data_IF_996897378091
#
_entry.id   IF_996897378091
#
_cell.length_a   1.000
_cell.length_b   1.000
_cell.length_c   1.000
_cell.angle_alpha   90.00
_cell.angle_beta   90.00
_cell.angle_gamma   90.00
#
_symmetry.space_group_name_H-M   'P 1'
#
loop_
_entity.id
_entity.type
_entity.pdbx_description
1 polymer ?
#
# COMPACT_ATOMS: atom_id res chain seq x y z
N UNK A 1 -35.17 -32.61 -24.50
CA UNK A 1 -34.41 -33.19 -23.67
C UNK A 1 -33.50 -31.72 -23.71
N UNK A 2 -33.39 -30.96 -21.90
CA UNK A 2 -32.96 -29.83 -21.76
C UNK A 2 -32.34 -30.36 -20.56
N UNK A 3 -30.84 -30.85 -20.41
CA UNK A 3 -30.21 -30.55 -18.87
C UNK A 3 -28.35 -31.36 -20.03
N UNK A 4 -27.63 -30.52 -20.32
CA UNK A 4 -26.19 -30.96 -20.65
C UNK A 4 -25.46 -29.31 -20.49
N UNK A 5 -25.46 -28.14 -20.35
CA UNK A 5 -24.51 -27.15 -20.58
C UNK A 5 -24.93 -26.67 -18.56
N UNK A 6 -24.15 -27.23 -18.02
CA UNK A 6 -24.77 -27.11 -16.30
C UNK A 6 -23.18 -27.38 -15.79
N UNK A 7 -22.71 -27.65 -16.48
CA UNK A 7 -21.65 -29.17 -15.71
C UNK A 7 -20.09 -28.23 -15.77
N UNK A 8 -20.11 -27.56 -16.90
CA UNK A 8 -18.42 -26.63 -16.90
C UNK A 8 -17.62 -25.30 -16.05
N UNK A 9 -18.97 -24.76 -15.32
CA UNK A 9 -18.82 -23.71 -14.81
C UNK A 9 -18.67 -23.80 -13.21
N UNK A 10 -18.22 -25.00 -12.58
CA UNK A 10 -17.60 -25.49 -11.28
C UNK A 10 -16.46 -25.67 -10.80
N UNK A 11 -15.50 -25.94 -11.66
CA UNK A 11 -14.24 -26.29 -11.93
C UNK A 11 -13.53 -24.57 -11.82
N UNK A 12 -13.73 -23.38 -12.30
CA UNK A 12 -12.68 -22.06 -12.39
C UNK A 12 -12.12 -21.53 -11.12
N UNK A 13 -12.92 -22.36 -9.13
CA UNK A 13 -12.82 -21.12 -8.72
C UNK A 13 -11.56 -22.34 -6.88
N UNK A 14 -10.91 -22.89 -8.22
CA UNK A 14 -9.33 -23.43 -7.37
C UNK A 14 -8.06 -22.78 -7.94
N UNK A 15 -8.38 -20.85 -7.12
CA UNK A 15 -7.31 -20.41 -6.94
C UNK A 15 -7.06 -20.68 -5.08
N UNK A 16 -6.31 -21.20 -5.61
CA UNK A 16 -4.99 -21.18 -4.08
C UNK A 16 -4.55 -19.76 -3.67
N UNK A 17 -5.29 -19.01 -3.34
CA UNK A 17 -4.58 -17.68 -2.69
C UNK A 17 -3.96 -18.23 -1.77
N UNK A 18 -2.70 -18.19 -2.24
CA UNK A 18 -1.33 -18.32 -1.34
C UNK A 18 -1.04 -17.30 0.00
N UNK A 19 -1.93 -17.92 0.71
CA UNK A 19 -2.18 -17.65 1.96
C UNK A 19 -0.55 -16.99 2.54
N UNK A 20 -0.10 -15.70 2.05
CA UNK A 20 0.62 -14.80 2.29
C UNK A 20 0.84 -14.31 4.02
N UNK A 21 1.05 -15.08 5.05
CA UNK A 21 1.35 -14.58 6.11
C UNK A 21 1.49 -13.07 6.56
N UNK A 22 0.93 -12.02 6.03
CA UNK A 22 0.89 -10.54 6.10
C UNK A 22 -0.37 -9.73 6.32
N UNK A 23 -0.71 -9.00 6.98
CA UNK A 23 -1.41 -8.37 8.42
C UNK A 23 -1.42 -6.86 8.22
N UNK A 24 -2.59 -6.28 7.88
CA UNK A 24 -2.24 -4.81 7.76
C UNK A 24 -2.79 -4.29 6.04
N UNK A 25 -2.43 -3.10 5.86
CA UNK A 25 -2.57 -2.67 4.44
C UNK A 25 -1.99 -3.10 3.73
N UNK A 26 -2.77 -3.12 2.20
CA UNK A 26 -1.88 -3.44 0.85
C UNK A 26 -0.37 -2.54 0.76
N UNK A 27 0.40 -3.49 0.85
CA UNK A 27 1.59 -2.69 0.58
C UNK A 27 1.74 -1.57 -0.44
N UNK A 28 1.47 -0.09 -0.22
CA UNK A 28 2.15 0.80 -0.78
C UNK A 28 3.87 0.77 -1.52
N UNK A 29 4.09 0.66 -2.91
CA UNK A 29 4.81 0.55 -3.86
C UNK A 29 5.48 1.56 -4.58
N UNK A 30 6.79 2.36 -4.36
CA UNK A 30 6.66 3.04 -5.43
C UNK A 30 6.61 3.40 -6.95
N UNK A 31 6.43 1.69 -7.09
CA UNK A 31 6.24 1.35 -8.95
C UNK A 31 5.09 1.93 -9.41
N UNK A 32 4.14 1.06 -7.83
CA UNK A 32 2.42 1.12 -8.20
C UNK A 32 2.76 2.71 -8.38
N UNK A 33 2.87 3.84 -7.58
CA UNK A 33 2.88 5.24 -7.25
C UNK A 33 3.63 5.75 -8.42
N UNK A 34 4.36 5.76 -9.10
CA UNK A 34 5.06 6.16 -10.24
C UNK A 34 4.25 5.80 -11.52
N UNK A 35 3.96 4.51 -11.71
CA UNK A 35 3.21 3.77 -13.07
C UNK A 35 1.72 4.35 -12.84
N UNK A 36 0.70 4.96 -11.76
CA UNK A 36 -0.49 5.45 -11.67
C UNK A 36 -0.44 6.93 -11.50
N UNK A 37 -0.08 7.71 -10.97
CA UNK A 37 0.24 9.44 -10.49
C UNK A 37 1.14 9.86 -11.70
N UNK A 38 0.41 10.21 -12.66
CA UNK A 38 0.97 11.06 -13.47
C UNK A 38 0.81 11.93 -13.80
N UNK A 39 1.61 13.35 -13.53
CA UNK A 39 1.93 14.33 -13.58
C UNK A 39 0.95 15.12 -14.90
N UNK A 40 -0.05 16.38 -14.37
CA UNK A 40 -0.70 16.79 -15.24
C UNK A 40 -1.79 16.04 -15.86
N UNK A 41 -1.88 14.98 -15.84
CA UNK A 41 -2.97 14.10 -16.10
C UNK A 41 -4.19 13.19 -14.91
N UNK A 42 -3.40 12.82 -13.95
CA UNK A 42 -4.02 12.16 -13.05
C UNK A 42 -5.03 13.27 -11.78
N UNK A 43 -6.22 13.32 -11.98
CA UNK A 43 -7.05 14.08 -11.00
C UNK A 43 -7.17 13.21 -9.21
N UNK A 44 -7.53 14.34 -8.87
CA UNK A 44 -8.14 14.30 -7.49
C UNK A 44 -8.87 13.06 -7.48
N UNK A 45 -9.98 12.78 -8.33
CA UNK A 45 -11.03 11.72 -8.39
C UNK A 45 -10.43 10.05 -8.53
N UNK A 46 -9.58 10.27 -9.45
CA UNK A 46 -8.33 9.35 -9.71
C UNK A 46 -7.60 8.67 -8.33
N UNK A 47 -7.04 9.29 -8.07
CA UNK A 47 -6.26 9.45 -6.36
C UNK A 47 -7.20 8.54 -5.48
N UNK A 48 -8.09 9.31 -5.42
CA UNK A 48 -8.92 8.75 -4.60
C UNK A 48 -9.61 7.23 -4.48
N UNK A 49 -9.86 7.18 -6.18
CA UNK A 49 -10.21 5.40 -6.50
C UNK A 49 -8.85 4.27 -6.62
N UNK A 50 -7.76 4.95 -6.37
CA UNK A 50 -6.53 4.25 -6.32
C UNK A 50 -6.10 3.96 -4.91
N UNK A 51 -6.32 5.09 -4.16
CA UNK A 51 -5.84 4.86 -2.49
C UNK A 51 -6.61 5.08 -1.46
N UNK A 52 -7.79 5.39 -2.21
CA UNK A 52 -9.10 5.59 -0.83
C UNK A 52 -9.07 7.34 -0.35
N UNK A 53 -9.29 7.30 0.60
CA UNK A 53 -9.67 8.97 1.14
C UNK A 53 -8.12 8.62 1.82
N UNK A 54 -7.53 10.79 1.95
CA UNK A 54 -6.22 10.32 2.67
C UNK A 54 -6.49 10.60 4.03
N UNK A 55 -5.44 10.15 4.68
CA UNK A 55 -5.65 10.64 6.09
C UNK A 55 -5.42 12.51 6.31
N UNK A 56 -4.79 13.00 5.30
CA UNK A 56 -4.74 14.45 5.96
C UNK A 56 -4.44 15.00 4.70
N UNK A 57 -5.07 16.01 4.40
CA UNK A 57 -5.30 17.38 3.77
C UNK A 57 -4.87 18.42 3.88
N UNK A 58 -3.85 19.18 3.24
CA UNK A 58 -3.15 20.79 3.71
C UNK A 58 -3.21 21.26 2.22
N UNK A 59 -4.52 22.39 2.67
CA UNK A 59 -4.40 23.51 1.59
C UNK A 59 -3.59 24.62 1.53
N UNK A 60 -2.81 24.32 0.55
CA UNK A 60 -2.07 25.78 0.13
C UNK A 60 -2.11 27.10 0.37
N UNK A 61 -1.60 28.09 0.61
CA UNK A 61 -2.04 29.39 0.33
C UNK A 61 -1.86 29.90 -1.06
N UNK A 62 -3.13 29.99 -1.25
CA UNK A 62 -3.69 30.79 -2.97
C UNK A 62 -3.24 31.65 -3.20
N UNK A 63 -2.44 32.32 -2.01
CA UNK A 63 -1.58 33.81 -1.74
C UNK A 63 -0.26 33.68 -2.28
N UNK A 64 0.38 32.29 -2.23
CA UNK A 64 1.87 31.82 -2.41
C UNK A 64 1.62 31.32 -4.04
N UNK A 65 1.62 31.93 -5.04
CA UNK A 65 1.76 31.99 -6.94
C UNK A 65 2.59 30.67 -6.89
N UNK A 66 3.64 30.27 -6.13
CA UNK A 66 4.62 29.32 -6.55
C UNK A 66 4.32 27.37 -5.39
N UNK A 67 3.02 27.67 -5.20
CA UNK A 67 3.00 26.43 -4.21
C UNK A 67 1.87 25.64 -5.01
N UNK A 68 1.51 24.24 -4.03
CA UNK A 68 0.68 23.46 -4.62
C UNK A 68 -0.75 23.94 -3.78
N UNK A 69 -1.68 24.02 -4.62
CA UNK A 69 -3.14 24.56 -3.75
C UNK A 69 -3.35 23.74 -2.80
N UNK A 70 -3.40 22.00 -3.13
CA UNK A 70 -3.71 21.59 -2.08
C UNK A 70 -2.23 20.05 -2.33
N UNK A 71 -2.56 19.51 -0.74
CA UNK A 71 -1.35 18.34 -1.00
C UNK A 71 -2.29 17.49 0.26
N UNK A 72 -2.20 15.80 -0.18
CA UNK A 72 -3.02 15.08 0.28
C UNK A 72 -1.88 13.96 0.95
N UNK A 73 -2.05 13.44 1.88
CA UNK A 73 -0.86 12.61 2.70
C UNK A 73 -1.23 11.58 3.05
N UNK A 74 -0.92 10.18 2.34
CA UNK A 74 -1.64 8.92 2.94
C UNK A 74 -0.12 8.38 3.50
N UNK A 75 -0.50 7.13 4.50
CA UNK A 75 0.25 6.55 5.42
C UNK A 75 -0.28 5.03 5.25
N UNK A 76 0.40 4.04 4.70
CA UNK A 76 0.56 2.53 5.17
C UNK A 76 1.65 1.92 6.08
N UNK A 77 0.71 1.36 6.93
CA UNK A 77 1.83 0.20 7.57
C UNK A 77 1.69 -1.63 7.02
N UNK A 78 2.42 -1.63 6.96
CA UNK A 78 2.53 -3.73 6.41
C UNK A 78 3.25 -3.99 6.89
N UNK A 79 2.39 -4.82 7.84
CA UNK A 79 3.30 -5.92 8.56
C UNK A 79 3.24 -7.48 8.54
N UNK A 80 4.75 -7.83 8.06
CA UNK A 80 4.75 -9.63 7.53
C UNK A 80 5.08 -9.99 9.00
N UNK A 81 4.37 -11.42 9.30
CA UNK A 81 4.92 -12.51 10.41
C UNK A 81 5.88 -13.37 9.70
N UNK A 82 6.40 -13.50 11.22
CA UNK A 82 7.80 -14.19 10.62
C UNK A 82 7.11 -15.96 10.51
N UNK A 83 7.97 -16.19 9.03
CA UNK A 83 7.61 -17.61 8.90
C UNK A 83 7.88 -18.60 9.97
N UNK A 84 7.14 -19.07 10.41
CA UNK A 84 7.31 -20.51 11.26
C UNK A 84 8.55 -21.13 10.39
N UNK A 85 9.69 -21.43 10.67
CA UNK A 85 10.13 -22.43 10.17
C UNK A 85 9.73 -23.66 11.15
N UNK A 86 8.93 -24.73 10.30
CA UNK A 86 8.85 -26.27 11.08
C UNK A 86 10.22 -27.10 11.01
N UNK A 87 10.98 -26.72 12.52
CA UNK A 87 11.95 -27.71 12.07
C UNK A 87 13.26 -27.63 12.47
N UNK A 88 13.44 -26.43 13.17
CA UNK A 88 14.81 -25.95 13.63
C UNK A 88 14.65 -26.05 15.65
N UNK A 89 15.07 -26.94 16.48
CA UNK A 89 14.99 -26.71 17.84
C UNK A 89 16.46 -26.02 17.62
N UNK A 90 16.37 -24.53 17.83
CA UNK A 90 17.73 -23.81 18.02
C UNK A 90 17.41 -22.36 17.20
N UNK A 91 17.81 -21.19 18.12
CA UNK A 91 17.77 -20.25 17.78
C UNK A 91 16.54 -19.06 18.73
N UNK A 92 15.73 -19.61 19.14
CA UNK A 92 14.91 -18.81 20.15
C UNK A 92 15.48 -17.98 20.62
N UNK A 93 16.05 -16.99 20.20
CA UNK A 93 17.10 -16.03 20.71
C UNK A 93 17.22 -14.22 20.19
N UNK A 94 16.46 -14.45 19.67
CA UNK A 94 16.45 -12.99 19.31
C UNK A 94 14.87 -11.89 19.28
N UNK A 95 13.69 -12.76 19.51
CA UNK A 95 12.67 -12.15 19.05
C UNK A 95 11.95 -11.54 20.77
N UNK A 96 12.66 -11.53 21.56
CA UNK A 96 12.61 -10.59 22.60
C UNK A 96 12.79 -9.61 23.03
N UNK A 97 13.76 -9.28 22.70
CA UNK A 97 14.58 -7.74 22.68
C UNK A 97 13.92 -6.21 22.15
N UNK A 98 12.76 -6.50 21.86
CA UNK A 98 11.86 -5.71 21.25
C UNK A 98 10.11 -5.49 21.08
N UNK A 99 9.75 -6.49 21.75
CA UNK A 99 8.24 -6.80 21.92
C UNK A 99 7.66 -6.62 20.47
N UNK A 100 8.07 -7.08 19.55
CA UNK A 100 7.78 -7.07 18.09
C UNK A 100 7.14 -8.36 17.73
N UNK A 101 5.92 -8.78 17.74
CA UNK A 101 5.25 -9.76 16.72
C UNK A 101 5.26 -10.38 15.47
N UNK A 102 6.82 -9.18 14.70
CA UNK A 102 6.17 -8.92 13.48
C UNK A 102 7.50 -8.69 12.94
N UNK A 103 8.61 -9.65 12.43
CA UNK A 103 9.34 -9.90 11.90
C UNK A 103 10.30 -8.77 10.78
N UNK A 104 9.28 -7.80 10.01
CA UNK A 104 9.39 -6.51 9.47
C UNK A 104 7.87 -5.61 9.24
N UNK A 105 7.97 -4.54 9.75
CA UNK A 105 7.03 -3.75 9.79
C UNK A 105 7.66 -2.59 8.59
N UNK A 106 6.95 -2.23 7.90
CA UNK A 106 7.58 -1.48 6.89
C UNK A 106 5.80 0.10 6.90
N UNK A 107 6.45 1.07 7.08
CA UNK A 107 5.49 2.08 7.08
C UNK A 107 6.07 2.84 5.68
N UNK A 108 4.93 3.17 4.85
CA UNK A 108 4.70 4.17 3.49
C UNK A 108 4.57 5.69 3.75
N UNK A 109 4.94 6.29 3.48
CA UNK A 109 4.07 7.92 3.38
C UNK A 109 4.46 8.04 1.89
N UNK A 110 3.27 8.63 1.90
CA UNK A 110 3.29 8.89 0.70
C UNK A 110 2.58 10.52 0.67
N UNK A 111 2.90 11.22 -0.12
CA UNK A 111 2.26 13.04 -0.25
C UNK A 111 1.91 13.53 -2.01
N UNK A 112 0.57 13.51 -1.83
CA UNK A 112 0.72 14.03 -3.17
C UNK A 112 0.30 15.56 -3.45
N UNK A 113 0.66 16.13 -4.32
CA UNK A 113 0.71 17.35 -4.34
C UNK A 113 -0.46 17.68 -5.90
N UNK A 114 -1.50 18.77 -5.71
CA UNK A 114 -2.32 19.10 -6.38
C UNK A 114 -2.00 20.60 -6.63
N UNK A 115 -2.98 20.61 -8.30
CA UNK A 115 -3.20 22.54 -8.37
C UNK A 115 -4.58 22.67 -7.81
N UNK A 116 -4.65 23.66 -8.34
CA UNK A 116 -6.00 24.51 -8.23
C UNK A 116 -7.44 24.01 -8.88
N UNK A 117 -7.24 23.30 -9.97
CA UNK A 117 -7.75 22.44 -10.83
C UNK A 117 -8.23 20.91 -10.50
N UNK A 118 -7.01 20.82 -9.17
CA UNK A 118 -7.52 19.33 -8.34
C UNK A 118 -6.81 18.04 -9.52
N UNK A 119 -5.63 18.62 -10.56
CA UNK A 119 -4.55 17.76 -11.14
C UNK A 119 -3.44 17.52 -10.32
N UNK A 120 -2.83 16.34 -10.34
CA UNK A 120 -1.72 16.08 -9.59
C UNK A 120 -0.37 17.04 -10.34
N UNK A 121 0.34 17.86 -9.11
CA UNK A 121 1.64 18.53 -9.99
C UNK A 121 2.84 17.62 -9.34
N UNK A 122 2.77 16.91 -8.38
CA UNK A 122 3.50 16.32 -8.25
C UNK A 122 3.43 15.31 -6.89
N UNK A 123 4.50 14.42 -6.26
CA UNK A 123 4.40 13.44 -5.62
C UNK A 123 5.60 13.21 -4.80
N UNK A 124 5.60 12.70 -3.27
CA UNK A 124 6.82 11.99 -2.87
C UNK A 124 6.76 11.11 -2.22
N UNK A 125 7.51 10.09 -1.79
CA UNK A 125 6.98 8.99 -1.22
C UNK A 125 8.18 8.49 -0.54
N UNK A 126 8.14 8.04 -0.03
CA UNK A 126 9.08 7.36 1.43
C UNK A 126 8.36 6.35 2.08
N UNK A 127 9.54 5.55 2.57
CA UNK A 127 9.00 4.38 3.42
C UNK A 127 10.28 3.96 4.12
N UNK A 128 10.12 3.54 5.63
CA UNK A 128 10.47 3.22 6.31
C UNK A 128 10.47 1.56 6.54
N UNK A 129 11.37 1.16 6.52
CA UNK A 129 11.30 -0.74 7.24
C UNK A 129 12.32 -0.43 8.60
N UNK A 130 11.58 -1.16 9.53
CA UNK A 130 11.83 -1.83 11.19
C UNK A 130 11.70 -3.48 10.95
N UNK A 131 12.93 -4.05 11.44
CA UNK A 131 12.81 -5.43 11.20
C UNK A 131 14.22 -6.36 10.80
N UNK A 132 14.00 -7.48 10.94
CA UNK A 132 15.18 -8.10 10.80
C UNK A 132 15.63 -7.76 9.10
N UNK A 133 16.77 -7.25 8.61
CA UNK A 133 17.44 -7.35 8.00
C UNK A 133 17.97 -9.48 7.05
N UNK A 134 17.65 -9.44 6.38
CA UNK A 134 17.64 -10.84 5.81
C UNK A 134 19.44 -10.72 4.85
#
# INVERSE_FOLDING_TARGET
MKITILLCLLFLSSGCADVSTTTGTPRLSRSLVDSKLIKGETTKAQVRALLGEPQSTVSGDTNISEGPAETWTYTKTFYRVPKKKEGTLGHVARYVATGSTYDRVEESVLKVMFDDQGIVTGHTFSTSVAGARD
#
